data_IF_003497406959
#
_entry.id   IF_003497406959
#
_cell.length_a   1.000
_cell.length_b   1.000
_cell.length_c   1.000
_cell.angle_alpha   90.00
_cell.angle_beta   90.00
_cell.angle_gamma   90.00
#
_symmetry.space_group_name_H-M   'P 1'
#
loop_
_entity.id
_entity.type
_entity.pdbx_description
1 polymer ?
#
# COMPACT_ATOMS: atom_id res chain seq x y z
N UNK A 1 -4.50 -19.33 10.16
CA UNK A 1 -5.08 -18.20 9.16
C UNK A 1 -3.95 -16.87 8.83
N UNK A 2 -4.07 -16.39 8.05
CA UNK A 2 -3.25 -15.50 7.12
C UNK A 2 -3.31 -14.24 7.16
N UNK A 3 -2.46 -13.58 7.93
CA UNK A 3 -2.65 -11.97 7.55
C UNK A 3 -1.50 -11.30 6.60
N UNK A 4 -1.45 -10.78 5.95
CA UNK A 4 -0.97 -9.60 4.76
C UNK A 4 -0.69 -8.46 4.69
N UNK A 5 1.03 -8.54 4.46
CA UNK A 5 1.48 -6.96 4.36
C UNK A 5 1.35 -6.50 2.40
N UNK A 6 0.63 -5.62 2.37
CA UNK A 6 0.87 -5.12 1.36
C UNK A 6 1.46 -3.87 1.22
N UNK A 7 2.50 -4.40 0.94
CA UNK A 7 3.71 -2.75 0.90
C UNK A 7 2.97 -2.50 -0.40
N UNK A 8 2.36 -1.47 -0.53
CA UNK A 8 2.39 -0.13 -1.70
C UNK A 8 2.76 1.03 -1.21
N UNK A 9 4.03 1.36 -2.27
CA UNK A 9 5.06 2.09 -1.85
C UNK A 9 4.55 3.88 -1.37
N UNK A 10 6.11 4.27 -0.36
CA UNK A 10 6.22 5.63 -0.84
C UNK A 10 7.67 5.54 -0.29
N UNK A 11 8.39 6.07 -1.15
CA UNK A 11 9.49 7.03 -1.03
C UNK A 11 9.54 8.70 -1.41
N UNK A 12 10.06 9.27 -0.90
CA UNK A 12 10.38 10.77 -1.39
C UNK A 12 11.15 11.59 -0.53
N UNK A 13 12.69 11.49 -0.63
CA UNK A 13 13.52 12.58 -0.18
C UNK A 13 13.87 13.02 -1.03
N UNK A 14 13.66 14.46 -1.31
CA UNK A 14 14.67 15.72 -0.95
C UNK A 14 13.76 17.08 -0.79
N UNK A 15 14.71 17.44 0.17
CA UNK A 15 14.25 19.19 0.36
C UNK A 15 13.83 19.83 -1.01
N UNK A 16 13.28 20.93 -0.30
CA UNK A 16 13.19 22.51 -1.81
C UNK A 16 12.56 21.74 -2.81
N UNK A 17 11.22 22.11 -3.17
CA UNK A 17 10.11 21.91 -4.48
C UNK A 17 9.98 20.15 -4.96
N UNK A 18 9.08 20.08 -3.99
CA UNK A 18 7.94 19.26 -4.72
C UNK A 18 8.26 17.72 -4.58
N UNK A 19 7.94 17.24 -3.49
CA UNK A 19 7.87 15.61 -3.29
C UNK A 19 6.70 14.97 -4.04
N UNK A 20 6.85 14.29 -5.21
CA UNK A 20 5.70 13.37 -6.03
C UNK A 20 5.76 11.92 -5.22
N UNK A 21 4.90 11.48 -4.89
CA UNK A 21 4.49 10.29 -3.88
C UNK A 21 4.65 9.09 -5.15
N UNK A 22 6.00 8.16 -4.87
CA UNK A 22 6.09 7.01 -5.52
C UNK A 22 5.69 5.85 -5.40
N UNK A 23 5.99 4.88 -6.37
CA UNK A 23 5.81 3.81 -6.08
C UNK A 23 7.23 2.75 -6.62
N UNK A 24 6.53 1.60 -5.80
CA UNK A 24 7.95 0.77 -6.09
C UNK A 24 8.54 0.82 -7.71
N UNK A 25 9.72 1.60 -8.13
CA UNK A 25 10.32 1.40 -9.21
C UNK A 25 11.81 0.99 -9.21
N UNK A 26 12.50 0.58 -9.74
CA UNK A 26 13.74 0.52 -10.11
C UNK A 26 14.81 1.51 -9.00
N UNK A 27 14.61 2.66 -8.92
CA UNK A 27 15.40 3.78 -8.05
C UNK A 27 15.15 3.65 -6.73
N UNK A 28 13.92 3.03 -6.29
CA UNK A 28 13.58 2.71 -4.88
C UNK A 28 13.55 1.42 -4.53
N UNK A 29 13.76 0.14 -5.18
CA UNK A 29 13.87 -1.06 -4.84
C UNK A 29 14.79 -1.41 -3.91
N UNK A 30 16.03 -1.04 -3.73
CA UNK A 30 16.62 -1.28 -2.61
C UNK A 30 15.82 -1.36 -1.34
N UNK A 31 15.06 0.00 -1.13
CA UNK A 31 14.29 -0.05 0.02
C UNK A 31 13.10 -1.12 0.10
N UNK A 32 12.11 -1.51 -0.99
CA UNK A 32 11.45 -2.40 -0.81
C UNK A 32 12.13 -3.56 -0.62
N UNK A 33 13.20 -4.10 -0.92
CA UNK A 33 13.81 -5.50 -1.00
C UNK A 33 14.57 -5.59 0.29
N UNK A 34 14.91 -4.57 1.25
CA UNK A 34 15.07 -4.12 2.87
C UNK A 34 14.02 -4.39 3.89
N UNK A 35 12.54 -3.76 3.23
CA UNK A 35 11.45 -4.28 3.91
C UNK A 35 11.16 -5.62 3.94
N UNK A 36 11.26 -5.93 2.81
CA UNK A 36 10.93 -7.92 2.82
C UNK A 36 11.78 -8.42 3.70
N UNK A 37 13.22 -7.92 3.39
CA UNK A 37 14.09 -9.03 4.08
C UNK A 37 13.81 -8.47 5.45
N UNK A 38 13.49 -7.28 6.10
CA UNK A 38 13.21 -6.98 7.53
C UNK A 38 12.23 -7.43 8.04
N UNK A 39 11.33 -8.27 7.80
CA UNK A 39 10.19 -8.45 7.82
C UNK A 39 10.37 -10.24 7.87
N UNK A 40 11.03 -10.68 7.15
CA UNK A 40 11.66 -12.19 7.44
C UNK A 40 12.23 -12.69 8.88
N UNK A 41 13.20 -11.86 8.85
CA UNK A 41 14.55 -11.61 9.80
C UNK A 41 13.95 -11.32 11.43
N UNK A 42 12.20 -10.44 11.37
CA UNK A 42 11.33 -10.57 12.58
C UNK A 42 10.93 -11.93 12.73
N UNK A 43 10.76 -12.90 11.74
CA UNK A 43 10.22 -13.95 11.26
C UNK A 43 8.48 -13.55 11.14
N UNK A 44 8.06 -12.58 10.23
CA UNK A 44 7.03 -12.57 9.74
C UNK A 44 7.16 -13.78 8.44
N UNK A 45 5.80 -14.68 8.42
CA UNK A 45 5.52 -15.37 7.49
C UNK A 45 4.50 -15.48 6.22
N UNK A 46 4.20 -14.11 6.18
CA UNK A 46 2.36 -13.74 5.85
C UNK A 46 3.14 -13.27 4.35
N UNK A 47 2.29 -13.46 3.22
CA UNK A 47 2.52 -13.36 2.19
C UNK A 47 2.21 -11.69 1.92
N UNK A 48 3.22 -11.26 0.82
CA UNK A 48 3.86 -9.90 0.83
C UNK A 48 3.11 -9.79 -0.99
N UNK A 49 2.13 -8.54 -1.17
CA UNK A 49 1.53 -7.94 -2.64
C UNK A 49 2.35 -7.24 -2.51
N UNK A 50 3.37 -6.68 -3.72
CA UNK A 50 3.64 -5.50 -4.37
C UNK A 50 3.04 -5.05 -5.33
N UNK A 51 1.93 -4.14 -5.32
CA UNK A 51 0.83 -3.51 -5.78
C UNK A 51 1.38 -2.70 -7.36
N UNK A 52 1.10 -2.62 -8.59
CA UNK A 52 2.03 -1.52 -9.60
C UNK A 52 0.81 -1.43 -10.52
N UNK A 53 0.79 -0.10 -11.11
CA UNK A 53 -0.10 0.38 -12.33
C UNK A 53 0.83 0.28 -13.12
N UNK A 54 1.04 -0.14 -14.73
CA UNK A 54 1.64 0.87 -15.36
C UNK A 54 2.39 -0.24 -16.55
N UNK A 55 2.18 -1.19 -16.73
CA UNK A 55 3.13 -2.07 -17.58
C UNK A 55 4.44 -2.42 -16.85
N UNK A 56 5.27 -2.67 -17.90
CA UNK A 56 6.78 -3.31 -17.48
C UNK A 56 7.99 -2.37 -17.67
N UNK A 57 7.58 -0.98 -17.72
CA UNK A 57 8.26 0.48 -17.66
C UNK A 57 8.59 0.76 -15.96
N UNK A 58 7.66 0.02 -15.49
CA UNK A 58 8.39 0.88 -13.65
C UNK A 58 9.42 0.15 -13.14
N UNK A 59 9.28 -1.60 -13.38
CA UNK A 59 10.88 -2.18 -12.77
C UNK A 59 11.01 -3.14 -13.93
N UNK A 60 12.52 -2.56 -13.93
CA UNK A 60 12.95 -3.28 -14.61
C UNK A 60 12.72 -5.19 -14.65
N UNK A 61 12.68 -6.11 -15.76
CA UNK A 61 12.73 -7.91 -15.88
C UNK A 61 13.43 -8.15 -14.41
N UNK A 62 14.67 -7.40 -14.88
CA UNK A 62 15.72 -7.74 -13.63
C UNK A 62 15.07 -7.36 -12.22
N UNK A 63 14.86 -6.38 -11.64
CA UNK A 63 14.84 -5.81 -10.39
C UNK A 63 13.10 -6.68 -10.30
N UNK A 64 12.57 -7.14 -10.87
CA UNK A 64 11.03 -8.43 -10.56
C UNK A 64 11.60 -9.42 -10.40
N UNK A 65 12.65 -9.99 -11.42
CA UNK A 65 13.46 -11.47 -10.81
C UNK A 65 14.02 -11.52 -9.59
N UNK A 66 14.49 -10.31 -9.49
CA UNK A 66 15.33 -9.95 -7.38
C UNK A 66 14.66 -10.20 -6.61
N UNK A 67 13.77 -9.54 -6.88
CA UNK A 67 12.11 -8.96 -5.93
C UNK A 67 11.52 -10.40 -5.68
N UNK A 68 11.06 -11.03 -7.12
CA UNK A 68 10.98 -12.77 -6.61
C UNK A 68 11.45 -13.52 -6.33
N UNK A 69 13.07 -13.31 -6.17
CA UNK A 69 14.09 -13.93 -5.81
C UNK A 69 13.98 -14.29 -4.30
N UNK A 70 13.80 -13.49 -3.72
CA UNK A 70 13.94 -13.12 -2.15
C UNK A 70 13.57 -14.28 -1.59
N UNK A 71 11.77 -14.23 -1.95
CA UNK A 71 11.01 -15.23 -0.99
C UNK A 71 9.69 -15.98 -1.51
N UNK A 72 9.55 -16.79 -1.51
CA UNK A 72 8.30 -17.81 -2.36
C UNK A 72 6.77 -17.22 -2.35
N UNK A 73 6.84 -16.48 -1.30
CA UNK A 73 5.81 -15.55 -0.79
C UNK A 73 5.65 -14.34 -0.78
N UNK A 74 6.38 -13.85 -1.67
CA UNK A 74 6.11 -12.24 -2.35
C UNK A 74 5.49 -12.50 -4.20
N UNK A 75 4.41 -11.74 -3.59
CA UNK A 75 3.91 -11.39 -5.25
C UNK A 75 3.95 -10.32 -6.21
N UNK A 76 3.78 -9.64 -7.25
CA UNK A 76 3.69 -8.92 -7.95
C UNK A 76 2.24 -8.71 -9.23
N UNK A 77 2.11 -7.66 -8.77
CA UNK A 77 0.48 -7.53 -8.90
C UNK A 77 0.15 -6.64 -9.55
N UNK A 78 -0.02 -6.39 -11.23
CA UNK A 78 -0.53 -5.37 -11.89
C UNK A 78 -1.83 -5.61 -11.92
N UNK A 79 -2.54 -4.64 -10.64
CA UNK A 79 -3.82 -4.54 -10.28
C UNK A 79 -4.63 -3.28 -11.33
N UNK A 80 -3.83 -2.90 -11.89
CA UNK A 80 -4.99 -2.10 -12.96
C UNK A 80 -5.27 -2.71 -14.74
N UNK A 81 -3.99 -3.38 -14.57
CA UNK A 81 -4.03 -3.80 -16.42
C UNK A 81 -5.15 -5.18 -15.58
N UNK A 82 -5.51 -5.76 -14.97
CA UNK A 82 -5.95 -6.77 -14.23
C UNK A 82 -7.64 -6.22 -13.62
N UNK A 83 -8.09 -5.17 -13.39
CA UNK A 83 -9.36 -4.29 -13.09
C UNK A 83 -9.82 -4.27 -14.27
N UNK A 84 -8.99 -3.55 -15.39
CA UNK A 84 -9.62 -2.83 -16.62
C UNK A 84 -9.68 -4.22 -17.78
N UNK A 85 -8.84 -5.18 -17.67
CA UNK A 85 -9.56 -6.39 -18.38
C UNK A 85 -10.46 -6.91 -18.01
N UNK A 86 -10.93 -7.23 -16.89
CA UNK A 86 -12.22 -7.38 -16.30
C UNK A 86 -13.60 -6.59 -16.49
N UNK A 87 -12.92 -5.26 -16.86
CA UNK A 87 -14.06 -4.22 -17.05
C UNK A 87 -14.67 -3.62 -15.82
N UNK A 88 -14.10 -3.29 -14.68
CA UNK A 88 -14.32 -2.70 -13.44
C UNK A 88 -14.29 -1.37 -13.33
N UNK A 89 -12.46 -1.11 -14.06
CA UNK A 89 -12.29 0.12 -14.25
C UNK A 89 -12.05 0.15 -15.50
N UNK A 90 -12.02 1.71 -15.73
CA UNK A 90 -11.61 1.92 -17.71
C UNK A 90 -9.92 2.01 -17.31
N UNK A 91 -9.12 2.58 -18.98
CA UNK A 91 -8.11 2.16 -18.82
C UNK A 91 -7.75 3.80 -18.34
N UNK A 92 -8.65 4.60 -18.67
CA UNK A 92 -8.25 6.25 -18.21
C UNK A 92 -8.21 6.68 -17.00
N UNK A 93 -9.25 5.80 -16.13
CA UNK A 93 -9.35 6.09 -14.38
C UNK A 93 -8.47 4.53 -13.93
N UNK A 94 -7.27 3.64 -14.74
CA UNK A 94 -6.70 2.80 -14.01
C UNK A 94 -5.44 3.95 -14.34
N UNK A 95 -5.49 4.98 -14.88
CA UNK A 95 -4.22 6.03 -15.24
C UNK A 95 -3.97 7.09 -14.06
N UNK A 96 -5.05 7.10 -13.64
CA UNK A 96 -5.73 8.13 -12.46
C UNK A 96 -4.99 7.39 -10.89
N UNK A 97 -4.95 6.13 -10.92
CA UNK A 97 -4.56 5.42 -9.68
C UNK A 97 -2.77 4.97 -9.61
N UNK A 98 -2.43 5.81 -10.44
CA UNK A 98 -0.63 5.92 -10.12
C UNK A 98 -0.43 6.39 -8.86
N UNK A 99 1.35 6.35 -8.77
CA UNK A 99 1.71 6.75 -7.04
C UNK A 99 0.60 6.32 -6.04
N UNK A 100 0.42 7.05 -5.50
CA UNK A 100 -0.14 6.80 -3.57
C UNK A 100 -1.06 5.97 -3.84
N UNK A 101 -2.02 6.37 -5.35
CA UNK A 101 -3.35 6.29 -4.99
C UNK A 101 -3.55 4.85 -5.24
N UNK A 102 -2.33 3.82 -5.86
CA UNK A 102 -2.62 2.32 -5.94
C UNK A 102 -3.45 1.78 -4.50
N UNK A 103 -3.06 2.35 -3.34
CA UNK A 103 -3.15 1.50 -1.92
C UNK A 103 -5.00 1.43 -1.67
N UNK A 104 -5.97 2.40 -2.58
CA UNK A 104 -7.18 1.90 -2.54
C UNK A 104 -7.65 0.67 -3.56
N UNK A 105 -6.48 1.02 -4.57
CA UNK A 105 -7.11 -0.28 -5.74
C UNK A 105 -6.19 -1.62 -5.12
N UNK A 106 -5.29 -1.52 -4.03
CA UNK A 106 -4.50 -3.05 -3.32
C UNK A 106 -5.76 -3.64 -2.75
N UNK A 107 -6.53 -2.54 -1.90
CA UNK A 107 -7.42 -2.74 -0.85
C UNK A 107 -8.52 -3.58 -1.25
N UNK A 108 -9.20 -3.05 -2.73
CA UNK A 108 -10.26 -3.52 -3.23
C UNK A 108 -10.19 -4.57 -3.97
N UNK A 109 -9.32 -5.22 -4.48
CA UNK A 109 -8.08 -6.27 -5.30
C UNK A 109 -8.10 -7.26 -4.78
N UNK A 110 -7.52 -7.24 -2.57
CA UNK A 110 -7.33 -8.30 -2.71
C UNK A 110 -8.41 -9.00 -2.36
N UNK A 111 -8.06 -10.58 -1.98
CA UNK A 111 -9.09 -11.70 -1.76
C UNK A 111 -8.92 -11.66 -0.08
N UNK A 112 -7.30 -11.42 0.18
CA UNK A 112 -6.91 -11.27 1.79
C UNK A 112 -8.27 -10.72 2.70
N UNK A 113 -8.39 -11.85 3.93
CA UNK A 113 -8.99 -11.72 5.02
C UNK A 113 -8.34 -10.17 5.90
N UNK A 114 -7.63 -10.48 6.05
CA UNK A 114 -6.35 -9.41 6.82
C UNK A 114 -5.58 -8.40 6.26
N UNK A 115 -5.79 -7.23 6.14
CA UNK A 115 -4.65 -6.80 5.35
C UNK A 115 -3.81 -5.70 6.17
N UNK A 116 -2.44 -5.64 5.84
CA UNK A 116 -1.76 -4.19 6.57
C UNK A 116 -1.09 -3.87 5.29
N UNK A 117 -1.53 -2.34 5.08
CA UNK A 117 -1.06 -1.55 4.20
C UNK A 117 0.10 -1.21 5.10
N UNK A 118 1.74 -1.20 3.79
CA UNK A 118 2.60 -0.28 4.51
C UNK A 118 3.74 0.61 3.35
N UNK A 119 3.74 1.24 3.40
CA UNK A 119 5.18 2.19 2.18
C UNK A 119 5.80 1.11 2.13
N UNK A 120 6.99 1.36 1.16
CA UNK A 120 8.36 1.01 1.08
C UNK A 120 9.38 1.15 1.76
N UNK A 121 8.84 2.86 2.16
CA UNK A 121 10.10 3.41 2.76
C UNK A 121 9.87 2.94 4.69
N UNK A 122 8.58 2.07 4.65
CA UNK A 122 8.84 1.92 6.43
C UNK A 122 9.66 1.08 6.86
N UNK A 123 9.93 1.47 8.19
CA UNK A 123 10.76 1.00 8.87
C UNK A 123 10.11 0.06 9.79
N UNK A 124 10.34 -1.49 9.84
CA UNK A 124 9.62 -2.17 10.63
C UNK A 124 10.93 -2.66 12.03
N UNK A 125 10.18 -2.37 13.18
CA UNK A 125 11.27 -2.55 14.22
C UNK A 125 10.56 -4.10 14.84
N UNK A 126 9.50 -5.00 14.90
CA UNK A 126 8.77 -5.97 15.52
C UNK A 126 7.61 -6.37 14.62
N UNK A 127 7.27 -7.99 15.07
CA UNK A 127 6.69 -8.56 13.72
C UNK A 127 5.36 -7.62 13.70
N UNK A 128 5.17 -7.49 12.47
CA UNK A 128 3.84 -6.53 12.61
C UNK A 128 2.61 -7.89 12.91
N UNK A 129 2.70 -8.51 12.64
CA UNK A 129 1.58 -9.77 13.55
C UNK A 129 1.48 -9.28 14.86
N UNK A 130 1.50 -8.67 15.65
CA UNK A 130 1.14 -8.13 16.80
C UNK A 130 0.33 -7.68 16.32
N UNK A 131 0.31 -6.66 15.76
CA UNK A 131 -1.41 -5.83 15.69
C UNK A 131 -2.32 -6.26 15.93
N UNK A 132 -2.70 -7.34 15.63
CA UNK A 132 -3.69 -8.87 15.64
C UNK A 132 -4.38 -8.54 17.05
N UNK A 133 -3.34 -8.32 18.11
CA UNK A 133 -3.58 -8.73 19.37
C UNK A 133 -4.65 -7.46 19.76
N UNK A 134 -4.51 -6.32 19.16
CA UNK A 134 -5.08 -4.93 19.57
C UNK A 134 -6.17 -5.18 19.90
N UNK A 135 -7.04 -4.19 21.16
CA UNK A 135 -8.11 -4.80 21.42
C UNK A 135 -8.77 -3.96 20.24
N UNK A 136 -8.41 -2.77 20.02
CA UNK A 136 -9.32 -2.18 18.64
C UNK A 136 -9.41 -2.84 17.39
N UNK A 137 -8.19 -3.56 16.82
CA UNK A 137 -8.35 -4.40 16.03
C UNK A 137 -9.28 -5.62 16.08
N UNK A 138 -9.20 -6.21 17.33
CA UNK A 138 -10.09 -7.35 17.53
C UNK A 138 -11.32 -7.25 17.42
N UNK A 139 -11.80 -5.66 18.05
CA UNK A 139 -13.36 -5.63 18.31
C UNK A 139 -13.75 -4.43 17.03
N UNK A 140 -12.87 -4.19 16.30
CA UNK A 140 -13.58 -3.66 15.06
C UNK A 140 -13.08 -4.15 14.03
N UNK A 141 -12.49 -4.88 13.94
CA UNK A 141 -11.25 -5.68 12.66
C UNK A 141 -10.82 -4.61 12.13
N UNK A 142 -10.47 -3.53 12.22
CA UNK A 142 -9.67 -2.48 11.83
C UNK A 142 -8.77 -1.71 12.50
N UNK A 143 -7.92 -1.11 12.22
CA UNK A 143 -6.88 -0.20 13.30
C UNK A 143 -6.51 0.59 12.02
N UNK A 144 -6.65 2.30 12.69
CA UNK A 144 -6.29 3.19 12.22
C UNK A 144 -5.63 3.79 13.42
N UNK A 145 -4.34 4.09 12.58
CA UNK A 145 -2.83 4.95 13.67
C UNK A 145 -3.47 6.67 13.35
N UNK A 146 -3.01 7.47 14.47
CA UNK A 146 -2.68 8.78 14.26
C UNK A 146 -1.53 8.92 13.49
N UNK A 147 -1.37 9.56 12.27
CA UNK A 147 -0.24 9.62 11.17
C UNK A 147 0.44 11.05 11.89
N UNK A 148 -0.28 12.19 11.28
CA UNK A 148 0.38 13.77 12.05
C UNK A 148 -1.26 14.69 11.76
N UNK A 149 -1.00 15.58 12.42
CA UNK A 149 -2.11 16.91 12.77
C UNK A 149 -1.32 17.30 10.87
N UNK A 150 -2.49 17.45 10.18
CA UNK A 150 -1.85 18.37 8.92
C UNK A 150 -3.34 19.37 9.20
N UNK A 151 -2.92 20.93 9.43
CA UNK A 151 -3.95 21.79 9.57
C UNK A 151 -3.66 22.47 7.81
N UNK A 152 -4.57 21.62 6.84
CA UNK A 152 -4.25 21.61 5.76
C UNK A 152 -5.87 21.51 5.11
N UNK A 153 -6.59 22.17 4.06
CA UNK A 153 -7.94 20.97 3.28
C UNK A 153 -7.09 20.39 2.63
N UNK A 154 -6.42 19.52 3.07
CA UNK A 154 -5.84 18.37 1.77
C UNK A 154 -6.80 17.23 2.47
N UNK A 155 -6.50 15.91 1.50
CA UNK A 155 -7.29 14.74 1.80
C UNK A 155 -8.77 14.30 2.44
N UNK A 156 -8.59 14.13 3.44
CA UNK A 156 -9.88 13.61 4.04
C UNK A 156 -10.26 14.95 5.05
N UNK A 157 -9.05 15.68 5.13
CA UNK A 157 -9.46 16.82 5.78
C UNK A 157 -10.52 18.30 4.82
N UNK A 158 -10.70 17.42 3.90
CA UNK A 158 -11.26 18.20 3.24
C UNK A 158 -12.70 18.43 3.13
N UNK A 159 -13.63 18.76 1.78
CA UNK A 159 -15.20 19.08 2.17
C UNK A 159 -15.74 18.32 0.39
N UNK A 160 -16.61 17.85 0.84
CA UNK A 160 -17.33 17.55 -0.12
C UNK A 160 -19.23 18.24 -0.29
N UNK A 161 -19.58 19.45 -0.96
CA UNK A 161 -20.51 19.74 -0.89
C UNK A 161 -20.63 20.77 0.70
N UNK A 162 -19.69 20.62 1.25
CA UNK A 162 -20.02 22.18 2.23
C UNK A 162 -19.54 20.82 4.09
N UNK A 163 -20.02 18.85 3.48
CA UNK A 163 -19.60 18.23 4.15
C UNK A 163 -18.02 17.87 4.46
N UNK A 164 -17.75 17.74 5.58
CA UNK A 164 -16.07 17.07 5.93
C UNK A 164 -16.32 15.57 4.91
N UNK A 165 -14.90 14.91 4.25
CA UNK A 165 -14.55 14.14 4.08
C UNK A 165 -15.27 12.85 4.79
N UNK A 166 -14.24 13.38 6.22
CA UNK A 166 -14.37 12.72 7.29
C UNK A 166 -15.83 11.77 7.43
N UNK A 167 -16.70 12.85 7.72
CA UNK A 167 -18.02 12.60 8.04
C UNK A 167 -18.67 11.42 6.76
N UNK A 168 -17.93 11.88 5.59
CA UNK A 168 -18.75 10.95 4.46
C UNK A 168 -18.60 9.46 5.09
N UNK A 169 -16.66 9.63 4.73
CA UNK A 169 -16.14 8.39 4.74
C UNK A 169 -16.25 7.39 5.80
N UNK A 170 -16.13 8.16 7.20
CA UNK A 170 -16.82 7.70 8.73
C UNK A 170 -17.67 7.47 8.65
N UNK A 171 -19.00 7.33 8.16
CA UNK A 171 -20.11 6.71 8.20
C UNK A 171 -20.11 5.11 8.26
N UNK A 172 -18.80 4.59 8.04
CA UNK A 172 -18.94 3.25 7.19
C UNK A 172 -18.93 2.46 8.75
N UNK A 173 -18.65 2.76 9.77
CA UNK A 173 -19.63 2.56 11.55
C UNK A 173 -19.15 3.03 12.47
N UNK A 174 -20.30 3.50 13.56
CA UNK A 174 -20.65 3.73 14.48
C UNK A 174 -21.30 2.99 15.31
#
# INVERSE_FOLDING_TARGET
MRFFVVAVGRAAFRDHDGALPQRMHDGVLDMGLSLIRELRCLGNQELIQEYHCGGGDELSKRSVDLMLSLDNRVELVDVCSDLSSRGVISQQMAAKFRSWWIKPLAMYHTDVRHVMLLDVDDMVMKDPAVLRTLDGYVETGTTFFYDRVLRKRKFLNGKNGGKSYLRVVGSFCW
#
